data_IF_942522257569
#
_entry.id   IF_942522257569
#
_cell.length_a   1.000
_cell.length_b   1.000
_cell.length_c   1.000
_cell.angle_alpha   90.00
_cell.angle_beta   90.00
_cell.angle_gamma   90.00
#
_symmetry.space_group_name_H-M   'P 1'
#
loop_
_entity.id
_entity.type
_entity.pdbx_description
1 polymer ?
#
# COMPACT_ATOMS: atom_id res chain seq x y z
N UNK A 1 8.76 4.80 0.76
CA UNK A 1 7.96 5.64 -0.57
C UNK A 1 6.46 5.90 0.01
N UNK A 2 6.09 7.04 -0.25
CA UNK A 2 4.46 7.50 -0.22
C UNK A 2 3.77 6.70 -0.79
N UNK A 3 2.54 6.22 -0.97
CA UNK A 3 1.66 5.92 -2.04
C UNK A 3 0.99 6.98 -2.04
N UNK A 4 0.53 7.20 -3.34
CA UNK A 4 -0.15 8.36 -4.35
C UNK A 4 -1.34 8.21 -3.76
N UNK A 5 -2.54 9.08 -3.79
CA UNK A 5 -3.75 9.63 -3.15
C UNK A 5 -4.78 8.68 -4.60
N UNK A 6 -4.44 8.21 -5.67
CA UNK A 6 -5.26 7.22 -6.91
C UNK A 6 -5.07 5.72 -6.64
N UNK A 7 -3.73 5.69 -5.95
CA UNK A 7 -3.22 4.07 -6.57
C UNK A 7 -4.11 3.60 -4.71
N UNK A 8 -3.76 5.03 -3.21
CA UNK A 8 -4.60 4.14 -2.45
C UNK A 8 -5.71 4.41 -2.75
N UNK A 9 -6.91 5.10 -2.88
CA UNK A 9 -8.02 5.11 -3.94
C UNK A 9 -8.66 3.50 -4.03
N UNK A 10 -7.92 3.59 -5.52
CA UNK A 10 -7.90 2.07 -6.34
C UNK A 10 -8.05 1.09 -5.14
N UNK A 11 -7.27 0.68 -4.21
CA UNK A 11 -7.02 -0.32 -3.62
C UNK A 11 -7.96 -0.41 -2.49
N UNK A 12 -8.23 0.77 -1.84
CA UNK A 12 -9.94 0.94 -0.85
C UNK A 12 -11.18 0.18 -1.68
N UNK A 13 -10.89 1.06 -3.05
CA UNK A 13 -12.38 1.07 -3.58
C UNK A 13 -12.29 -1.09 -4.11
N UNK A 14 -11.27 -1.54 -4.15
CA UNK A 14 -10.86 -3.29 -4.37
C UNK A 14 -11.35 -4.27 -3.39
N UNK A 15 -10.95 -3.59 -2.37
CA UNK A 15 -10.83 -4.53 -1.11
C UNK A 15 -11.76 -4.22 0.17
N UNK A 16 -12.32 -2.80 -0.27
CA UNK A 16 -13.71 -2.64 0.48
C UNK A 16 -14.59 -3.56 1.23
N UNK A 17 -15.06 -3.66 2.14
CA UNK A 17 -16.31 -5.08 2.12
C UNK A 17 -17.64 -4.27 2.21
N UNK A 18 -17.77 -2.75 2.51
CA UNK A 18 -18.72 -2.33 2.65
C UNK A 18 -18.18 -0.58 2.17
N UNK A 19 -19.67 0.67 1.58
CA UNK A 19 -19.46 1.86 1.51
C UNK A 19 -18.68 2.37 2.63
N UNK A 20 -17.70 3.19 1.99
CA UNK A 20 -16.74 3.88 2.86
C UNK A 20 -15.87 3.21 4.32
N UNK A 21 -15.90 1.63 3.83
CA UNK A 21 -15.05 0.84 4.21
C UNK A 21 -13.06 1.53 4.46
N UNK A 22 -12.32 2.09 4.93
CA UNK A 22 -10.97 2.73 4.61
C UNK A 22 -10.44 1.71 5.52
N UNK A 23 -10.82 1.13 6.34
CA UNK A 23 -10.25 0.82 7.77
C UNK A 23 -10.37 -0.67 7.85
N UNK A 24 -11.08 -1.55 7.43
CA UNK A 24 -11.18 -2.98 7.52
C UNK A 24 -9.76 -3.71 7.33
N UNK A 25 -9.46 -4.82 8.24
CA UNK A 25 -8.18 -5.63 8.34
C UNK A 25 -7.71 -6.19 6.41
N UNK A 26 -8.85 -6.31 5.74
CA UNK A 26 -8.86 -6.82 4.10
C UNK A 26 -8.04 -5.16 3.59
N UNK A 27 -8.74 -4.14 3.40
CA UNK A 27 -8.21 -2.71 3.36
C UNK A 27 -7.09 -2.63 3.92
N UNK A 28 -7.18 -3.00 5.00
CA UNK A 28 -5.63 -2.61 5.37
C UNK A 28 -3.96 -3.33 5.08
N UNK A 29 -4.31 -4.85 5.08
CA UNK A 29 -3.33 -5.44 4.63
C UNK A 29 -3.32 -4.84 2.82
N UNK A 30 -4.10 -4.96 2.40
CA UNK A 30 -3.94 -4.64 0.85
C UNK A 30 -2.91 -3.20 0.76
N UNK A 31 -3.42 -2.54 1.74
CA UNK A 31 -2.47 -1.08 1.51
C UNK A 31 -0.95 -1.55 1.69
N UNK A 32 -0.49 -2.43 2.82
CA UNK A 32 0.34 -2.32 3.60
C UNK A 32 1.54 -3.59 2.69
N UNK A 33 0.48 -4.22 1.86
CA UNK A 33 1.23 -5.50 0.92
C UNK A 33 1.80 -4.41 -0.39
N UNK A 34 1.27 -3.32 -1.15
CA UNK A 34 1.80 -2.67 -1.75
C UNK A 34 2.52 -1.66 -1.80
N UNK A 35 2.47 -1.08 -0.15
CA UNK A 35 3.95 -0.37 0.41
C UNK A 35 5.02 -0.98 0.38
N UNK A 36 4.78 -2.74 0.92
CA UNK A 36 6.02 -3.35 1.33
C UNK A 36 6.87 -3.51 -0.41
N UNK A 37 5.45 -3.94 -1.65
CA UNK A 37 6.12 -4.68 -2.75
C UNK A 37 7.11 -3.07 -3.33
N UNK A 38 6.50 -1.83 -2.99
CA UNK A 38 6.99 -0.59 -3.73
C UNK A 38 8.42 -0.55 -2.50
N UNK A 39 8.44 -0.60 -1.58
CA UNK A 39 9.46 -0.68 -0.76
C UNK A 39 10.68 -2.00 -1.47
N UNK A 40 10.28 -2.88 -1.26
CA UNK A 40 11.58 -4.12 -1.60
C UNK A 40 12.20 -3.56 -3.37
N UNK A 41 11.01 -3.39 -3.89
CA UNK A 41 12.00 -2.70 -5.25
C UNK A 41 13.08 -1.63 -4.88
N UNK A 42 12.35 -0.44 -4.28
CA UNK A 42 13.53 1.17 -3.78
C UNK A 42 14.60 -0.08 -3.06
N UNK A 43 14.61 -0.78 -2.08
CA UNK A 43 15.79 -1.49 -1.64
C UNK A 43 16.59 -1.91 -2.35
N UNK A 44 15.80 -2.63 -3.39
CA UNK A 44 17.05 -3.95 -4.59
C UNK A 44 17.37 -3.20 -5.31
N UNK A 45 17.38 -1.71 -5.84
CA UNK A 45 17.99 -0.67 -6.73
C UNK A 45 19.06 0.46 -5.21
N UNK A 46 18.51 0.32 -3.95
CA UNK A 46 19.34 1.06 -3.16
C UNK A 46 19.82 0.18 -2.03
N UNK A 47 20.87 -0.57 -2.15
CA UNK A 47 21.06 -0.81 -1.14
C UNK A 47 21.87 -0.91 0.16
N UNK A 48 22.02 0.24 0.48
CA UNK A 48 22.28 1.25 1.12
C UNK A 48 21.63 2.00 1.74
N UNK A 49 20.85 2.06 1.77
CA UNK A 49 19.05 2.81 1.93
C UNK A 49 18.89 2.30 3.66
N UNK A 50 19.17 2.60 4.71
CA UNK A 50 18.98 1.85 5.62
C UNK A 50 18.17 2.78 7.17
N UNK A 51 17.92 3.11 6.58
CA UNK A 51 17.31 4.60 7.81
C UNK A 51 15.59 4.17 7.90
#
# INVERSE_FOLDING_TARGET
>A
MSLDAATKKSIIDEYATSEGDTGSPEVQVALLTKRISDLTGHLKDHKHDHH
#
